data_IF_583314634947
#
_entry.id   IF_583314634947
#
_cell.length_a   1.000
_cell.length_b   1.000
_cell.length_c   1.000
_cell.angle_alpha   90.00
_cell.angle_beta   90.00
_cell.angle_gamma   90.00
#
_symmetry.space_group_name_H-M   'P 1'
#
loop_
_entity.id
_entity.type
_entity.pdbx_description
1 polymer ?
#
# COMPACT_ATOMS: atom_id res chain seq x y z
N UNK A 1 -6.35 61.33 -68.10
CA UNK A 1 -5.40 59.91 -67.63
C UNK A 1 -6.49 59.07 -67.60
N UNK A 2 -7.07 58.19 -67.93
CA UNK A 2 -7.68 57.02 -68.42
C UNK A 2 -7.04 55.95 -67.91
N UNK A 3 -6.66 55.38 -67.24
CA UNK A 3 -5.79 53.73 -67.10
C UNK A 3 -6.98 52.86 -67.15
N UNK A 4 -6.66 51.92 -68.34
CA UNK A 4 -7.97 50.59 -68.57
C UNK A 4 -7.19 49.43 -67.69
N UNK A 5 -7.89 49.15 -66.61
CA UNK A 5 -8.01 48.13 -65.44
C UNK A 5 -8.31 46.54 -66.41
N UNK A 6 -7.60 45.64 -66.22
CA UNK A 6 -8.42 44.46 -66.67
C UNK A 6 -9.49 44.05 -65.31
N UNK A 7 -10.64 43.22 -66.22
CA UNK A 7 -11.91 42.58 -65.18
C UNK A 7 -11.07 41.87 -64.32
N UNK A 8 -11.68 41.21 -62.62
CA UNK A 8 -11.08 41.01 -61.79
C UNK A 8 -10.64 39.51 -62.04
N UNK A 9 -11.07 38.80 -63.23
CA UNK A 9 -10.98 37.41 -63.73
C UNK A 9 -9.54 37.52 -65.19
N UNK A 10 -8.94 38.61 -65.20
CA UNK A 10 -7.57 38.55 -66.21
C UNK A 10 -6.76 39.48 -65.35
N UNK A 11 -5.93 39.18 -66.10
CA UNK A 11 -4.71 40.01 -65.40
C UNK A 11 -3.97 41.05 -66.85
N UNK A 12 -3.12 41.64 -66.39
CA UNK A 12 -2.29 42.85 -67.49
C UNK A 12 -1.36 42.24 -67.99
N UNK A 13 -1.30 41.80 -68.92
CA UNK A 13 -0.23 41.54 -70.10
C UNK A 13 0.22 42.65 -71.23
N UNK A 14 1.29 43.53 -71.19
CA UNK A 14 1.19 44.33 -72.33
C UNK A 14 0.05 45.30 -72.43
N UNK A 15 -0.38 45.07 -73.81
CA UNK A 15 -2.01 45.47 -73.95
C UNK A 15 -3.00 45.09 -73.98
N UNK A 16 -2.80 43.98 -73.93
CA UNK A 16 -3.90 43.19 -73.29
C UNK A 16 -4.13 42.37 -72.09
N UNK A 17 -5.29 41.78 -71.94
CA UNK A 17 -5.97 41.34 -70.82
C UNK A 17 -5.88 39.26 -70.81
N UNK A 18 -5.13 39.02 -70.17
CA UNK A 18 -4.83 37.51 -70.24
C UNK A 18 -5.59 36.67 -68.73
N UNK A 19 -6.88 35.43 -68.86
CA UNK A 19 -7.41 35.01 -68.42
C UNK A 19 -6.23 34.82 -66.65
N UNK A 20 -6.72 34.94 -65.51
CA UNK A 20 -5.60 33.98 -64.55
C UNK A 20 -5.66 32.70 -64.61
N UNK A 21 -4.04 32.74 -63.90
CA UNK A 21 -3.51 30.86 -63.90
C UNK A 21 -4.45 30.42 -63.17
N UNK A 22 -4.68 29.58 -63.43
CA UNK A 22 -5.50 28.35 -62.10
C UNK A 22 -4.70 27.80 -61.25
N UNK A 23 -5.01 27.42 -59.93
CA UNK A 23 -4.33 26.76 -59.38
C UNK A 23 -4.03 25.63 -59.62
N UNK A 24 -3.06 25.48 -59.12
CA UNK A 24 -1.86 24.39 -59.02
C UNK A 24 -0.83 24.22 -60.62
N UNK A 25 -1.57 25.11 -61.78
CA UNK A 25 -0.79 25.61 -62.91
C UNK A 25 0.17 26.12 -62.84
N UNK A 26 1.57 26.30 -64.05
CA UNK A 26 3.05 26.97 -63.67
C UNK A 26 2.59 28.11 -63.35
N UNK A 27 3.29 28.82 -62.65
CA UNK A 27 3.36 30.45 -62.76
C UNK A 27 4.91 31.08 -62.69
N UNK A 28 5.12 32.26 -63.36
CA UNK A 28 6.11 32.85 -63.47
C UNK A 28 5.99 34.48 -62.50
N UNK A 29 4.79 34.76 -62.08
CA UNK A 29 4.59 36.19 -61.62
C UNK A 29 3.64 36.02 -60.22
N UNK A 30 3.81 36.44 -59.38
CA UNK A 30 3.00 36.31 -58.36
C UNK A 30 1.54 36.62 -58.44
N UNK A 31 1.05 38.00 -58.75
CA UNK A 31 -0.28 38.25 -59.10
C UNK A 31 -0.62 37.87 -60.58
N UNK A 32 -0.32 37.01 -61.25
CA UNK A 32 -1.16 36.28 -62.08
C UNK A 32 -2.04 35.02 -62.35
N UNK A 33 -2.03 34.60 -60.32
CA UNK A 33 -2.98 33.49 -60.15
C UNK A 33 -4.29 33.63 -59.91
N UNK A 34 -4.90 32.83 -59.77
CA UNK A 34 -6.67 33.02 -59.69
C UNK A 34 -6.64 33.61 -58.39
N UNK A 35 -7.56 34.30 -57.91
CA UNK A 35 -8.13 34.86 -56.45
C UNK A 35 -7.99 33.59 -55.18
N UNK A 36 -7.16 33.92 -54.29
CA UNK A 36 -6.99 33.67 -53.41
C UNK A 36 -5.65 32.41 -53.77
N UNK A 37 -5.36 32.45 -54.37
CA UNK A 37 -3.79 32.04 -54.60
C UNK A 37 -2.35 32.83 -54.75
N UNK A 38 -1.28 32.02 -54.55
CA UNK A 38 0.01 32.98 -54.59
C UNK A 38 1.09 31.83 -55.97
N UNK A 39 1.53 32.90 -56.48
CA UNK A 39 2.38 32.02 -57.16
C UNK A 39 3.63 31.31 -56.26
N UNK A 40 3.89 29.98 -55.91
CA UNK A 40 4.75 29.72 -54.84
C UNK A 40 6.45 29.65 -55.81
N UNK A 41 7.27 30.22 -54.98
CA UNK A 41 8.63 30.41 -55.90
C UNK A 41 9.52 28.61 -55.28
N UNK A 42 8.97 28.01 -55.43
CA UNK A 42 9.48 26.69 -55.31
C UNK A 42 9.19 26.06 -56.37
N UNK A 43 7.82 25.50 -56.20
CA UNK A 43 6.80 24.48 -56.95
C UNK A 43 6.63 24.90 -58.52
N UNK A 44 6.85 26.55 -58.40
CA UNK A 44 6.49 27.67 -59.52
C UNK A 44 5.14 27.43 -59.85
N UNK A 45 4.07 26.84 -59.04
CA UNK A 45 2.95 26.84 -59.51
C UNK A 45 2.02 27.70 -58.80
N UNK A 46 0.85 28.08 -59.25
CA UNK A 46 -0.08 28.94 -58.46
C UNK A 46 -0.46 27.93 -57.02
N UNK A 47 -0.53 28.43 -55.87
CA UNK A 47 -0.72 27.38 -54.73
C UNK A 47 -2.06 28.60 -54.05
N UNK A 48 -3.46 27.93 -53.19
CA UNK A 48 -4.30 28.88 -52.36
C UNK A 48 -3.55 29.14 -51.44
N UNK A 49 -3.58 30.34 -51.21
CA UNK A 49 -3.79 31.01 -50.01
C UNK A 49 -3.95 30.23 -48.65
N UNK A 50 -3.55 30.43 -47.64
CA UNK A 50 -3.60 29.85 -46.43
C UNK A 50 -5.14 29.85 -45.98
N UNK A 51 -5.85 29.40 -45.63
CA UNK A 51 -7.46 28.74 -45.29
C UNK A 51 -8.46 28.40 -46.77
N UNK A 52 -7.56 28.28 -47.90
CA UNK A 52 -8.18 27.84 -49.13
C UNK A 52 -7.87 26.45 -50.21
N UNK A 53 -8.49 25.99 -50.29
CA UNK A 53 -8.22 24.28 -51.00
C UNK A 53 -8.11 24.68 -52.51
N UNK A 54 -7.79 23.65 -53.38
CA UNK A 54 -8.03 23.66 -55.10
C UNK A 54 -9.36 22.91 -55.14
N UNK A 55 -10.28 23.16 -55.69
CA UNK A 55 -11.23 22.85 -56.77
C UNK A 55 -11.83 23.48 -57.95
N UNK A 56 -11.30 22.61 -58.40
CA UNK A 56 -11.62 22.88 -60.43
C UNK A 56 -10.67 24.31 -61.01
N UNK A 57 -9.77 24.10 -60.08
CA UNK A 57 -9.00 24.99 -61.18
C UNK A 57 -9.03 26.87 -60.37
N UNK A 58 -10.12 26.77 -59.04
CA UNK A 58 -10.01 27.95 -58.12
C UNK A 58 -9.54 27.54 -57.13
N UNK A 59 -9.70 28.41 -55.94
CA UNK A 59 -9.03 28.43 -54.68
C UNK A 59 -10.14 28.80 -53.85
N UNK A 60 -10.98 28.01 -53.16
CA UNK A 60 -12.26 27.79 -52.23
C UNK A 60 -12.05 27.82 -50.86
N UNK A 61 -13.09 28.57 -49.56
CA UNK A 61 -12.29 28.45 -48.24
C UNK A 61 -12.28 26.92 -48.25
N UNK A 62 -11.45 26.61 -47.36
CA UNK A 62 -11.63 25.33 -46.68
C UNK A 62 -12.77 24.95 -45.88
N UNK A 63 -12.47 23.63 -45.42
CA UNK A 63 -13.91 23.06 -44.52
C UNK A 63 -13.29 23.27 -43.08
N UNK A 64 -14.20 23.80 -42.02
CA UNK A 64 -14.08 24.48 -41.02
C UNK A 64 -13.85 22.28 -40.10
N UNK A 65 -12.82 22.66 -39.43
CA UNK A 65 -12.74 20.84 -38.47
C UNK A 65 -14.18 21.02 -37.83
N UNK A 66 -14.80 19.24 -38.08
CA UNK A 66 -16.39 19.05 -37.37
C UNK A 66 -17.04 19.53 -38.76
N UNK A 67 -16.77 19.73 -39.90
CA UNK A 67 -17.86 20.07 -40.52
C UNK A 67 -17.93 18.55 -41.95
N UNK A 68 -19.12 18.53 -42.78
CA UNK A 68 -19.50 18.15 -43.59
C UNK A 68 -18.24 17.85 -44.34
N UNK A 69 -17.41 17.24 -44.66
CA UNK A 69 -16.40 16.89 -46.30
C UNK A 69 -16.90 15.55 -46.78
N UNK A 70 -16.26 15.76 -48.63
CA UNK A 70 -16.20 14.48 -49.37
C UNK A 70 -14.64 14.25 -50.27
N UNK A 71 -13.93 15.05 -49.89
CA UNK A 71 -12.72 14.26 -50.49
C UNK A 71 -11.61 15.00 -49.93
N UNK A 72 -10.35 13.93 -49.81
CA UNK A 72 -9.17 14.46 -49.09
C UNK A 72 -8.72 15.97 -49.26
N UNK A 73 -7.93 16.67 -48.62
CA UNK A 73 -7.26 18.38 -48.81
C UNK A 73 -8.24 19.01 -48.68
N UNK A 74 -9.57 19.09 -48.42
CA UNK A 74 -10.49 20.02 -48.34
C UNK A 74 -10.50 20.40 -47.47
N UNK A 75 -10.27 20.51 -46.13
CA UNK A 75 -10.40 20.46 -44.91
C UNK A 75 -9.60 21.90 -44.05
N UNK A 76 -9.52 22.80 -43.29
CA UNK A 76 -8.63 23.48 -42.62
C UNK A 76 -7.18 22.87 -42.21
N UNK A 77 -6.12 23.62 -42.66
CA UNK A 77 -5.22 23.44 -41.95
C UNK A 77 -5.18 21.93 -40.64
N UNK A 78 -4.44 21.23 -40.67
CA UNK A 78 -4.04 20.13 -39.57
C UNK A 78 -5.48 19.13 -39.65
N UNK A 79 -6.03 19.29 -40.24
CA UNK A 79 -7.42 18.71 -40.57
C UNK A 79 -7.16 17.83 -41.84
N UNK A 80 -7.96 16.54 -41.96
CA UNK A 80 -8.45 15.73 -42.87
C UNK A 80 -9.69 15.16 -42.85
N UNK A 81 -10.15 15.04 -44.05
CA UNK A 81 -11.17 14.81 -44.40
C UNK A 81 -11.40 12.94 -43.98
N UNK A 82 -12.26 12.89 -42.91
CA UNK A 82 -12.67 11.03 -42.61
C UNK A 82 -13.38 10.79 -43.96
N UNK A 83 -13.34 10.26 -44.90
CA UNK A 83 -13.80 9.99 -45.87
C UNK A 83 -15.23 8.58 -45.64
N UNK A 84 -14.37 7.97 -44.77
CA UNK A 84 -14.35 6.48 -44.37
C UNK A 84 -15.31 6.47 -43.06
N UNK A 85 -15.43 7.10 -42.65
CA UNK A 85 -16.31 6.61 -40.98
C UNK A 85 -17.46 7.54 -41.22
N UNK A 86 -17.19 8.99 -40.88
CA UNK A 86 -17.27 10.30 -40.00
C UNK A 86 -17.88 11.19 -41.10
N UNK A 87 -17.39 11.40 -42.74
CA UNK A 87 -16.93 12.09 -43.61
C UNK A 87 -17.06 13.97 -42.76
N UNK A 88 -16.64 14.02 -41.60
CA UNK A 88 -16.11 15.01 -41.75
C UNK A 88 -14.37 15.38 -40.89
N UNK A 89 -14.15 16.60 -41.31
CA UNK A 89 -13.13 17.25 -41.41
C UNK A 89 -12.70 16.45 -39.89
N UNK A 90 -11.82 16.09 -39.29
CA UNK A 90 -11.42 15.54 -38.17
C UNK A 90 -9.73 15.92 -38.34
N UNK A 91 -9.35 16.58 -37.03
CA UNK A 91 -8.08 17.14 -36.69
C UNK A 91 -6.90 15.59 -36.81
N UNK A 92 -5.75 16.44 -37.39
CA UNK A 92 -4.84 15.22 -37.52
C UNK A 92 -4.08 15.19 -36.07
N UNK A 93 -3.48 14.01 -35.95
CA UNK A 93 -2.83 13.24 -34.57
C UNK A 93 -1.86 14.75 -33.88
N UNK A 94 -2.01 15.06 -32.78
CA UNK A 94 -1.53 16.04 -32.00
C UNK A 94 -2.50 17.15 -31.89
N UNK A 95 -3.85 17.52 -32.44
CA UNK A 95 -4.69 18.76 -32.73
C UNK A 95 -5.69 18.59 -32.09
N UNK A 96 -6.45 19.05 -31.95
CA UNK A 96 -8.02 19.27 -31.59
C UNK A 96 -8.96 20.04 -31.94
N UNK A 97 -10.01 20.06 -32.39
CA UNK A 97 -10.81 21.34 -32.75
C UNK A 97 -11.44 22.41 -31.92
N UNK A 98 -11.00 23.23 -32.01
CA UNK A 98 -11.33 25.02 -31.16
C UNK A 98 -11.91 25.86 -32.11
N UNK A 99 -13.29 25.49 -32.18
CA UNK A 99 -13.96 26.94 -33.20
C UNK A 99 -13.56 26.95 -34.86
N UNK A 100 -13.95 25.64 -35.28
CA UNK A 100 -13.78 25.49 -36.57
C UNK A 100 -11.72 25.06 -36.86
N UNK A 101 -11.47 25.38 -36.27
CA UNK A 101 -9.89 24.87 -36.27
C UNK A 101 -9.31 24.15 -35.77
N UNK A 102 -8.22 23.45 -36.25
CA UNK A 102 -7.36 22.91 -35.46
C UNK A 102 -6.21 23.16 -34.41
N UNK A 103 -5.85 23.23 -33.49
CA UNK A 103 -5.10 23.51 -32.24
C UNK A 103 -4.23 22.11 -32.13
N UNK A 104 -2.80 22.87 -31.61
CA UNK A 104 -1.85 21.85 -30.78
C UNK A 104 -2.95 21.34 -29.67
N UNK A 105 -2.78 19.95 -29.38
CA UNK A 105 -2.87 19.49 -28.02
C UNK A 105 -2.08 20.19 -27.01
N UNK A 106 -2.89 20.18 -25.76
CA UNK A 106 -1.98 21.04 -24.78
C UNK A 106 -1.49 20.30 -23.79
N UNK A 107 0.06 20.49 -23.76
CA UNK A 107 0.49 19.79 -22.89
C UNK A 107 -0.01 19.18 -21.45
N UNK A 108 0.34 18.56 -21.10
CA UNK A 108 0.41 17.90 -19.41
C UNK A 108 1.11 18.85 -18.45
N UNK A 109 -0.14 18.98 -17.45
CA UNK A 109 0.15 20.28 -16.40
C UNK A 109 -0.30 21.87 -17.07
N UNK A 110 -0.49 22.09 -17.95
CA UNK A 110 -0.97 23.15 -18.65
C UNK A 110 -2.28 22.95 -18.65
N UNK A 111 -2.89 24.83 -18.85
CA UNK A 111 -4.11 25.00 -18.66
C UNK A 111 -5.16 25.13 -19.66
N UNK A 112 -6.32 23.95 -19.18
CA UNK A 112 -7.67 23.70 -20.41
C UNK A 112 -8.77 24.46 -20.07
N UNK A 113 -9.14 24.19 -20.68
CA UNK A 113 -10.99 24.43 -20.59
C UNK A 113 -12.01 23.92 -21.32
N UNK A 114 -11.60 23.05 -21.68
CA UNK A 114 -12.26 22.17 -22.20
C UNK A 114 -11.96 20.51 -22.31
N UNK A 115 -12.73 19.15 -21.92
CA UNK A 115 -12.40 17.86 -22.41
C UNK A 115 -11.75 17.64 -23.71
N UNK A 116 -10.83 17.23 -24.17
CA UNK A 116 -10.17 16.78 -24.91
C UNK A 116 -9.64 17.60 -26.04
N UNK A 117 -8.84 18.60 -24.96
CA UNK A 117 -7.96 19.47 -25.57
C UNK A 117 -6.49 18.84 -25.33
N UNK A 118 -6.50 18.29 -24.11
CA UNK A 118 -5.31 17.99 -24.01
C UNK A 118 -4.56 16.32 -24.87
N UNK A 119 -3.29 16.49 -24.16
CA UNK A 119 -2.20 15.05 -25.12
C UNK A 119 -3.20 14.64 -24.50
N UNK A 120 -2.56 12.99 -25.56
CA UNK A 120 -2.49 11.60 -25.49
C UNK A 120 -2.36 11.53 -24.14
N UNK A 121 -3.65 10.48 -23.61
CA UNK A 121 -3.67 9.72 -21.84
C UNK A 121 -3.56 11.12 -21.05
N UNK A 122 -4.17 11.74 -21.33
CA UNK A 122 -4.67 13.15 -20.09
C UNK A 122 -5.84 13.54 -20.35
N UNK A 123 -6.48 14.67 -19.27
CA UNK A 123 -8.01 14.59 -19.14
C UNK A 123 -7.59 16.32 -18.39
N UNK A 124 -8.97 17.03 -19.23
CA UNK A 124 -8.62 18.61 -18.62
C UNK A 124 -9.38 18.33 -17.25
N UNK A 125 -8.81 18.41 -16.46
CA UNK A 125 -9.51 18.09 -15.03
C UNK A 125 -10.59 19.33 -14.33
N UNK A 126 -10.84 19.27 -13.18
CA UNK A 126 -11.58 20.58 -12.80
C UNK A 126 -10.99 21.66 -12.34
N UNK A 127 -9.87 21.48 -12.22
CA UNK A 127 -9.02 22.84 -11.88
C UNK A 127 -8.17 23.47 -13.13
N UNK A 128 -9.01 23.40 -13.99
CA UNK A 128 -8.83 23.68 -15.49
C UNK A 128 -7.32 23.17 -15.58
N UNK A 129 -6.63 22.30 -15.69
CA UNK A 129 -5.09 21.81 -15.86
C UNK A 129 -5.45 20.06 -16.47
N UNK A 130 -4.51 19.99 -17.41
CA UNK A 130 -4.61 18.89 -17.95
C UNK A 130 -3.83 17.91 -17.13
N UNK A 131 -4.21 16.86 -16.52
CA UNK A 131 -3.73 15.88 -16.30
C UNK A 131 -3.70 14.49 -16.42
N UNK A 132 -2.74 13.74 -16.16
CA UNK A 132 -2.72 12.39 -16.91
C UNK A 132 -3.59 11.06 -16.53
N UNK A 133 -3.78 10.50 -16.96
CA UNK A 133 -5.15 9.88 -17.05
C UNK A 133 -4.43 8.39 -15.68
N UNK A 134 -5.14 8.17 -15.40
CA UNK A 134 -5.07 7.12 -14.50
C UNK A 134 -4.09 5.46 -15.16
N UNK A 135 -3.12 5.99 -14.33
CA UNK A 135 -1.89 4.99 -14.97
C UNK A 135 -0.65 5.78 -15.73
N UNK A 136 -1.08 6.87 -16.09
CA UNK A 136 0.36 7.50 -16.35
C UNK A 136 0.52 8.81 -15.90
N UNK A 137 2.12 9.18 -15.89
CA UNK A 137 2.70 9.98 -15.22
C UNK A 137 3.00 11.07 -16.14
N UNK A 138 3.37 12.40 -15.83
CA UNK A 138 3.85 13.65 -16.74
C UNK A 138 5.47 13.60 -16.71
N UNK A 139 6.09 13.47 -18.37
CA UNK A 139 7.25 12.97 -17.75
C UNK A 139 8.69 14.10 -18.01
N UNK A 140 7.71 15.38 -17.61
CA UNK A 140 8.57 16.64 -17.72
C UNK A 140 8.55 17.33 -18.79
N UNK A 141 8.28 16.84 -19.64
CA UNK A 141 7.98 17.53 -21.43
C UNK A 141 6.86 17.83 -21.68
N UNK A 142 5.57 17.48 -20.98
CA UNK A 142 4.32 17.87 -21.22
C UNK A 142 3.67 16.86 -21.78
N UNK A 143 4.29 14.99 -21.72
CA UNK A 143 3.46 14.15 -22.46
C UNK A 143 3.62 13.28 -21.04
N UNK A 144 1.99 12.30 -21.48
CA UNK A 144 2.15 11.46 -20.31
C UNK A 144 2.46 10.19 -20.72
N UNK A 145 3.52 9.31 -20.18
CA UNK A 145 3.83 8.06 -20.47
C UNK A 145 3.26 7.21 -19.23
N UNK A 146 3.40 5.80 -19.54
CA UNK A 146 2.66 4.77 -18.88
C UNK A 146 3.86 4.83 -17.42
N UNK A 147 2.75 4.31 -16.15
CA UNK A 147 3.73 4.06 -14.78
C UNK A 147 4.15 2.88 -14.91
N UNK A 148 5.68 3.37 -14.52
CA UNK A 148 6.44 2.21 -13.98
C UNK A 148 6.18 1.07 -12.63
N UNK A 149 6.03 0.05 -13.08
CA UNK A 149 5.64 -1.32 -12.49
C UNK A 149 6.13 -1.12 -11.05
N UNK A 150 5.25 -1.78 -9.92
CA UNK A 150 6.15 -2.06 -8.77
C UNK A 150 8.26 -3.15 -8.94
N UNK A 151 8.70 -3.09 -8.47
CA UNK A 151 10.07 -3.48 -8.59
C UNK A 151 11.18 -3.07 -9.62
N UNK A 152 10.33 -2.66 -10.98
CA UNK A 152 11.29 -1.64 -11.62
C UNK A 152 12.36 -0.57 -10.93
N UNK A 153 13.19 -0.64 -12.42
CA UNK A 153 13.97 1.06 -12.36
C UNK A 153 13.43 2.04 -12.30
N UNK A 154 13.49 3.32 -11.66
CA UNK A 154 12.92 4.60 -11.69
C UNK A 154 13.98 5.54 -11.30
N UNK A 155 13.49 6.83 -11.63
CA UNK A 155 14.75 8.40 -11.72
C UNK A 155 13.97 8.99 -10.26
N UNK A 156 12.58 9.13 -10.51
CA UNK A 156 11.51 9.86 -9.86
C UNK A 156 10.53 9.12 -9.13
N UNK A 157 9.75 9.85 -7.90
CA UNK A 157 8.20 9.17 -7.26
C UNK A 157 6.72 8.98 -8.44
N UNK A 158 6.87 10.33 -9.14
CA UNK A 158 5.99 10.14 -9.88
C UNK A 158 5.82 9.40 -11.03
N UNK A 159 6.90 8.96 -11.56
CA UNK A 159 6.98 7.51 -12.07
C UNK A 159 6.35 6.28 -11.93
N UNK A 160 6.76 6.16 -10.74
CA UNK A 160 6.14 4.81 -10.09
C UNK A 160 4.27 4.40 -10.06
N UNK A 161 4.04 3.42 -10.25
CA UNK A 161 2.71 3.18 -10.00
C UNK A 161 2.42 3.55 -8.38
N UNK A 162 0.86 3.38 -8.68
CA UNK A 162 0.33 4.08 -7.29
C UNK A 162 0.45 3.41 -6.37
N UNK A 163 0.73 4.36 -4.77
CA UNK A 163 0.92 3.46 -3.58
C UNK A 163 2.71 3.05 -3.98
N UNK A 164 3.32 3.86 -4.91
CA UNK A 164 4.76 3.18 -5.09
C UNK A 164 5.75 4.32 -4.92
N UNK A 165 7.04 4.55 -4.25
CA UNK A 165 7.53 5.27 -3.88
C UNK A 165 8.90 4.70 -4.30
N UNK A 166 9.99 5.84 -5.70
CA UNK A 166 11.54 5.72 -5.88
C UNK A 166 12.07 5.83 -4.88
N UNK A 167 12.67 4.54 -4.52
CA UNK A 167 13.35 4.59 -3.74
C UNK A 167 14.87 3.46 -3.78
N UNK A 168 16.28 3.90 -3.48
CA UNK A 168 17.07 2.80 -3.50
C UNK A 168 16.83 1.78 -2.68
N UNK A 169 16.93 0.41 -3.54
CA UNK A 169 16.52 -1.25 -3.12
C UNK A 169 17.75 -1.14 -1.87
N UNK A 170 17.75 -1.40 -0.87
CA UNK A 170 18.42 -1.58 0.53
C UNK A 170 19.63 -2.39 0.20
N UNK A 171 20.75 -2.37 1.03
CA UNK A 171 21.59 -3.16 0.61
C UNK A 171 22.90 -3.57 0.07
N UNK A 172 22.82 -3.25 -1.76
CA UNK A 172 23.62 -3.29 -2.33
C UNK A 172 23.83 -1.69 -3.26
N UNK A 173 24.62 -2.22 -3.98
CA UNK A 173 24.94 -0.51 -5.17
C UNK A 173 24.08 -0.55 -6.21
N UNK A 174 22.56 -1.44 -5.69
CA UNK A 174 21.47 -1.19 -6.57
C UNK A 174 20.66 -0.26 -7.03
N UNK A 175 20.74 0.06 -8.17
CA UNK A 175 19.22 1.20 -8.87
C UNK A 175 17.90 1.10 -8.13
N UNK A 176 18.16 2.11 -8.60
CA UNK A 176 16.52 2.68 -7.81
C UNK A 176 15.10 2.19 -8.10
N UNK A 177 14.34 1.56 -7.28
CA UNK A 177 13.25 0.84 -8.15
C UNK A 177 11.94 1.43 -6.75
N UNK A 178 10.78 1.27 -7.72
CA UNK A 178 9.43 1.46 -7.37
C UNK A 178 9.17 0.52 -6.39
N UNK A 179 9.48 0.97 -5.29
CA UNK A 179 8.96 0.21 -3.95
C UNK A 179 7.32 0.48 -3.73
N UNK A 180 6.82 -0.70 -3.15
CA UNK A 180 5.59 -0.27 -2.63
C UNK A 180 5.44 0.73 -1.31
N UNK A 181 4.71 1.74 -0.75
CA UNK A 181 5.06 1.78 0.52
C UNK A 181 4.03 1.48 1.78
N UNK A 182 4.17 1.96 2.67
CA UNK A 182 3.59 1.08 3.56
C UNK A 182 2.23 0.90 4.05
N UNK A 183 2.16 -0.56 4.47
CA UNK A 183 0.17 -1.05 4.10
C UNK A 183 0.60 -1.41 3.01
N UNK A 184 1.28 -1.31 1.46
CA UNK A 184 0.80 -2.17 0.22
C UNK A 184 2.24 -3.15 -0.30
N UNK A 185 1.68 -4.71 -0.93
CA UNK A 185 2.74 -4.85 -1.63
C UNK A 185 2.83 -5.10 -2.96
N UNK A 186 3.96 -5.70 -3.55
CA UNK A 186 3.71 -5.87 -4.86
C UNK A 186 3.20 -6.77 -5.37
N UNK A 187 2.35 -6.99 -6.66
CA UNK A 187 1.90 -8.34 -7.22
C UNK A 187 1.73 -7.42 -8.32
N UNK A 188 2.00 -8.42 -9.52
CA UNK A 188 1.82 -8.21 -11.08
C UNK A 188 2.01 -7.01 -11.17
N UNK A 189 3.40 -6.30 -10.51
CA UNK A 189 3.67 -5.09 -11.07
C UNK A 189 2.56 -3.87 -10.64
N UNK A 190 1.77 -4.05 -9.94
CA UNK A 190 1.03 -3.31 -8.85
C UNK A 190 0.99 -3.77 -7.25
N UNK A 191 0.90 -1.96 -6.63
CA UNK A 191 0.99 -2.21 -5.51
C UNK A 191 -0.43 -2.37 -4.96
N UNK A 192 -0.58 -3.83 -4.15
CA UNK A 192 -1.98 -3.57 -3.39
C UNK A 192 -1.93 -3.65 -1.82
N UNK A 193 -3.12 -3.70 -1.58
CA UNK A 193 -3.25 -3.35 0.31
C UNK A 193 -2.82 -4.80 0.87
N UNK A 194 -2.23 -4.58 1.89
CA UNK A 194 -1.37 -5.99 2.46
C UNK A 194 -2.77 -6.55 3.48
N UNK A 195 -2.51 -7.41 3.83
CA UNK A 195 -3.96 -8.42 4.40
C UNK A 195 -3.18 -8.46 5.71
N UNK A 196 -4.79 -7.86 6.70
CA UNK A 196 -4.81 -8.06 7.78
C UNK A 196 -4.32 -9.45 8.48
N UNK A 197 -4.27 -9.85 9.73
CA UNK A 197 -4.39 -11.25 10.34
C UNK A 197 -5.58 -11.82 10.38
N UNK A 198 -5.36 -13.17 9.93
CA UNK A 198 -6.26 -14.23 9.62
C UNK A 198 -7.08 -13.89 8.41
N UNK A 199 -6.26 -13.14 7.67
CA UNK A 199 -6.73 -13.29 5.99
C UNK A 199 -6.10 -14.64 5.42
N UNK A 200 -6.45 -15.30 4.41
CA UNK A 200 -5.43 -15.91 3.27
C UNK A 200 -4.55 -15.48 2.74
N UNK A 201 -3.14 -16.03 2.45
CA UNK A 201 -2.13 -15.30 1.77
C UNK A 201 -1.75 -16.79 1.17
N UNK A 202 -0.36 -16.74 0.05
CA UNK A 202 0.16 -17.02 -0.30
C UNK A 202 1.53 -16.91 0.18
N UNK A 203 1.63 -15.65 0.11
CA UNK A 203 3.80 -14.96 0.32
C UNK A 203 3.34 -14.30 1.53
N UNK A 204 4.28 -14.10 2.10
CA UNK A 204 4.25 -13.62 3.39
C UNK A 204 4.37 -11.80 3.35
N UNK A 205 4.79 -11.46 2.05
CA UNK A 205 4.86 -9.94 1.46
C UNK A 205 2.99 -9.77 1.34
N UNK A 206 2.39 -10.38 1.31
CA UNK A 206 0.83 -9.84 1.16
C UNK A 206 0.63 -9.81 2.93
N UNK A 207 1.20 -10.02 3.68
CA UNK A 207 0.56 -9.84 4.86
C UNK A 207 1.07 -8.17 5.71
N UNK A 208 0.11 -7.96 6.52
CA UNK A 208 0.86 -6.86 7.33
C UNK A 208 2.25 -6.71 7.59
N UNK A 209 2.65 -5.54 8.00
CA UNK A 209 4.01 -5.20 8.87
C UNK A 209 3.56 -6.58 10.15
N UNK A 210 5.03 -6.59 10.38
CA UNK A 210 5.52 -7.96 12.05
C UNK A 210 4.36 -8.94 11.65
N UNK A 211 3.65 -9.28 10.72
CA UNK A 211 3.08 -10.89 10.59
C UNK A 211 3.96 -11.52 9.04
N UNK A 212 3.52 -12.91 9.45
CA UNK A 212 4.17 -13.73 8.25
C UNK A 212 2.95 -14.60 7.70
N UNK A 213 2.93 -15.16 6.62
CA UNK A 213 1.82 -16.43 6.46
C UNK A 213 2.12 -17.53 6.54
N UNK A 214 1.66 -18.05 7.65
CA UNK A 214 1.77 -19.61 8.20
C UNK A 214 1.42 -20.38 7.31
N UNK A 215 2.35 -21.49 6.55
CA UNK A 215 2.34 -22.73 5.49
C UNK A 215 1.10 -23.53 6.28
N UNK A 216 0.96 -23.45 7.81
CA UNK A 216 0.26 -24.31 8.48
C UNK A 216 -1.37 -24.26 7.71
N UNK A 217 -1.70 -22.67 8.59
CA UNK A 217 -2.98 -22.14 8.03
C UNK A 217 -3.23 -21.65 6.91
N UNK A 218 -2.40 -20.97 6.03
CA UNK A 218 -2.21 -20.01 5.07
C UNK A 218 -3.18 -19.23 5.31
N UNK A 219 -2.41 -18.38 5.97
CA UNK A 219 -3.27 -16.93 6.79
C UNK A 219 -2.51 -16.35 7.35
N UNK A 220 -2.57 -15.22 7.49
CA UNK A 220 -1.13 -13.99 7.95
C UNK A 220 -1.54 -14.42 9.08
N UNK A 221 -0.77 -14.28 10.21
CA UNK A 221 -0.64 -13.99 11.54
C UNK A 221 0.62 -13.31 12.15
N UNK A 222 0.37 -12.67 13.26
CA UNK A 222 1.20 -11.54 13.84
C UNK A 222 2.75 -12.35 14.57
N UNK A 223 4.01 -11.92 13.93
CA UNK A 223 4.93 -12.02 14.72
C UNK A 223 5.04 -13.09 15.94
N UNK A 224 5.65 -13.63 16.86
CA UNK A 224 5.02 -13.81 18.52
C UNK A 224 5.53 -12.93 19.19
N UNK A 225 6.41 -11.28 18.42
CA UNK A 225 5.99 -10.35 19.87
C UNK A 225 4.63 -9.41 19.61
N UNK A 226 4.34 -9.90 18.36
CA UNK A 226 3.27 -8.54 18.64
C UNK A 226 1.27 -9.57 18.22
N UNK A 227 0.48 -8.90 18.79
CA UNK A 227 -0.85 -9.20 18.66
C UNK A 227 -1.42 -8.62 17.44
N UNK A 228 -2.48 -8.72 16.97
CA UNK A 228 -3.16 -8.36 16.07
C UNK A 228 -4.50 -7.21 16.67
N UNK A 229 -4.18 -6.09 15.90
CA UNK A 229 -5.68 -5.21 16.65
C UNK A 229 -6.58 -4.67 16.13
N UNK A 230 -7.61 -4.25 16.32
CA UNK A 230 -9.05 -4.47 16.02
C UNK A 230 -9.03 -3.82 14.52
N UNK A 231 -7.74 -3.04 13.97
CA UNK A 231 -7.78 -2.09 13.31
C UNK A 231 -6.75 -3.14 11.83
N UNK A 232 -6.55 -4.13 12.45
CA UNK A 232 -5.86 -5.70 11.62
C UNK A 232 -4.31 -5.33 11.31
N UNK A 233 -3.72 -4.87 12.42
CA UNK A 233 -2.31 -4.29 12.55
C UNK A 233 -1.31 -5.54 13.55
N UNK A 234 -0.60 -5.66 12.91
CA UNK A 234 0.35 -6.71 14.12
C UNK A 234 0.98 -5.21 15.52
N UNK A 235 0.67 -4.97 16.38
CA UNK A 235 1.16 -4.44 17.43
C UNK A 235 1.71 -5.27 18.44
N UNK A 236 3.17 -4.56 18.66
CA UNK A 236 3.95 -5.40 20.09
C UNK A 236 3.40 -5.40 20.92
N UNK A 237 3.83 -6.76 22.01
CA UNK A 237 2.87 -7.09 22.84
C UNK A 237 3.22 -5.97 23.87
N UNK A 238 1.98 -5.75 24.72
CA UNK A 238 1.95 -4.89 26.34
C UNK A 238 2.93 -5.53 27.21
N UNK A 239 3.94 -4.64 27.66
CA UNK A 239 4.81 -5.40 28.71
C UNK A 239 3.85 -5.53 30.43
N UNK A 240 4.37 -6.24 31.48
CA UNK A 240 3.49 -6.23 32.48
C UNK A 240 3.32 -4.72 33.44
N UNK A 241 2.30 -4.34 33.67
CA UNK A 241 2.27 -3.48 34.15
C UNK A 241 1.25 -2.36 33.35
N UNK A 242 1.41 -2.68 32.19
CA UNK A 242 0.65 -1.78 30.98
C UNK A 242 -0.67 -2.04 30.80
N UNK A 243 -1.46 -0.78 30.39
CA UNK A 243 -2.86 -1.25 30.71
C UNK A 243 -3.24 -2.12 29.03
N UNK A 244 -4.16 -2.68 29.33
CA UNK A 244 -4.74 -3.73 28.09
C UNK A 244 -6.05 -4.06 28.34
N UNK A 245 -7.01 -4.21 27.10
CA UNK A 245 -8.21 -4.93 27.45
C UNK A 245 -8.70 -6.44 27.01
N UNK A 246 -7.57 -6.97 26.45
CA UNK A 246 -7.22 -8.58 26.51
C UNK A 246 -6.64 -9.31 27.00
N UNK A 247 -6.22 -10.38 26.94
CA UNK A 247 -5.48 -10.89 27.34
C UNK A 247 -4.13 -11.09 26.28
N UNK A 248 -4.85 -11.79 25.04
CA UNK A 248 -4.33 -11.31 23.78
C UNK A 248 -2.91 -10.03 23.71
N UNK A 249 -3.21 -9.17 24.21
CA UNK A 249 -2.21 -7.97 24.20
C UNK A 249 -0.95 -7.95 24.72
N UNK A 250 -1.13 -8.93 26.14
CA UNK A 250 -0.13 -8.86 27.02
C UNK A 250 1.36 -9.92 26.14
N UNK A 251 1.93 -9.64 27.28
CA UNK A 251 3.42 -10.47 26.68
C UNK A 251 3.02 -11.69 27.32
N UNK A 252 4.02 -12.94 26.80
CA UNK A 252 3.99 -14.60 27.04
C UNK A 252 4.30 -14.23 28.80
N UNK A 253 2.99 -15.26 29.25
CA UNK A 253 2.80 -15.69 30.39
C UNK A 253 2.21 -14.82 31.21
N UNK A 254 1.41 -13.59 30.95
CA UNK A 254 0.68 -12.73 31.36
C UNK A 254 -0.51 -12.40 30.81
N UNK A 255 -1.45 -12.24 31.86
CA UNK A 255 -3.02 -11.97 31.24
C UNK A 255 -3.51 -10.73 32.20
N UNK A 256 -4.08 -10.02 31.82
CA UNK A 256 -5.04 -8.51 31.16
C UNK A 256 -5.97 -9.09 32.71
N UNK A 257 -5.22 -8.44 33.57
CA UNK A 257 -5.96 -8.38 35.00
C UNK A 257 -6.54 -6.70 35.53
N UNK A 258 -7.58 -6.84 35.88
CA UNK A 258 -8.15 -5.41 35.89
C UNK A 258 -7.54 -4.38 36.19
N UNK A 259 -7.13 -4.42 34.12
CA UNK A 259 -7.12 -3.14 32.89
C UNK A 259 -5.41 -3.36 32.85
N UNK A 260 -4.45 -4.21 33.57
CA UNK A 260 -3.62 -4.53 33.72
C UNK A 260 -2.65 -6.02 33.07
N UNK A 261 -1.60 -5.61 32.43
CA UNK A 261 -0.91 -6.89 32.12
C UNK A 261 0.01 -7.42 32.88
N UNK A 262 -0.73 -8.72 33.97
CA UNK A 262 0.00 -9.14 35.01
C UNK A 262 0.42 -10.91 34.77
N UNK A 263 1.28 -11.14 35.48
CA UNK A 263 1.85 -12.64 35.09
C UNK A 263 1.24 -13.31 35.90
N UNK A 264 0.39 -14.58 34.89
CA UNK A 264 -0.15 -15.81 35.16
C UNK A 264 0.69 -16.23 36.43
N UNK A 265 -0.26 -17.58 37.03
CA UNK A 265 0.45 -18.46 38.31
C UNK A 265 1.28 -19.21 37.63
N UNK A 266 2.39 -19.24 38.44
CA UNK A 266 3.36 -19.75 38.26
C UNK A 266 4.80 -18.66 37.62
N UNK A 267 4.56 -17.47 38.00
CA UNK A 267 5.27 -16.60 37.36
C UNK A 267 5.41 -15.05 37.97
N UNK A 268 6.33 -14.69 37.84
CA UNK A 268 6.74 -13.21 38.25
C UNK A 268 7.43 -12.32 37.80
N UNK A 269 7.36 -10.54 37.55
CA UNK A 269 8.50 -10.11 37.23
C UNK A 269 8.94 -9.41 37.94
N UNK A 270 9.95 -8.90 37.49
CA UNK A 270 11.40 -8.16 38.16
C UNK A 270 10.90 -6.38 37.48
N UNK A 271 11.28 -5.66 38.43
CA UNK A 271 11.16 -4.22 37.82
C UNK A 271 12.03 -3.73 36.67
N UNK A 272 13.19 -4.73 36.32
CA UNK A 272 14.14 -4.39 35.56
C UNK A 272 13.51 -5.10 34.50
N UNK A 273 13.04 -5.87 33.84
CA UNK A 273 12.50 -7.32 32.81
C UNK A 273 11.27 -6.61 32.05
N UNK A 274 10.52 -6.53 32.94
CA UNK A 274 9.20 -6.19 32.93
C UNK A 274 8.00 -7.49 32.00
N UNK A 275 9.36 -8.23 32.00
CA UNK A 275 8.13 -9.70 31.19
C UNK A 275 8.76 -10.59 32.66
N UNK A 276 7.59 -11.71 32.05
CA UNK A 276 6.95 -12.38 33.50
C UNK A 276 8.59 -13.98 33.50
N UNK A 277 8.81 -14.16 34.47
CA UNK A 277 9.69 -15.18 34.79
C UNK A 277 9.64 -16.59 35.51
N UNK A 278 9.36 -17.80 35.46
CA UNK A 278 8.92 -18.51 36.32
C UNK A 278 9.33 -18.83 37.75
N UNK A 279 8.31 -18.51 39.30
CA UNK A 279 8.63 -18.77 40.34
C UNK A 279 9.84 -19.72 40.72
N UNK A 280 10.07 -19.44 41.78
CA UNK A 280 11.42 -20.47 42.02
C UNK A 280 11.18 -21.68 43.12
N UNK A 281 10.88 -22.60 42.58
CA UNK A 281 9.94 -23.75 43.60
C UNK A 281 11.31 -23.74 45.25
N UNK A 282 10.25 -24.41 45.90
CA UNK A 282 10.83 -24.50 47.15
C UNK A 282 12.07 -24.98 47.46
N UNK A 283 12.66 -24.51 48.72
CA UNK A 283 14.17 -24.70 48.82
C UNK A 283 15.13 -23.80 47.79
N UNK A 284 14.46 -23.08 46.70
CA UNK A 284 15.38 -22.12 45.94
C UNK A 284 15.76 -21.20 46.68
N UNK A 285 17.10 -20.51 46.33
CA UNK A 285 17.77 -19.19 47.11
C UNK A 285 16.82 -17.79 46.05
N UNK A 286 16.33 -16.99 47.21
CA UNK A 286 15.53 -16.33 46.64
C UNK A 286 15.79 -14.89 47.91
N UNK A 287 15.77 -13.54 47.21
CA UNK A 287 15.86 -12.40 47.96
C UNK A 287 14.50 -11.47 47.81
N UNK A 288 12.98 -12.23 47.66
CA UNK A 288 12.16 -11.73 47.61
C UNK A 288 10.81 -12.53 47.67
N UNK A 289 9.56 -12.56 48.42
CA UNK A 289 9.01 -13.58 48.26
C UNK A 289 7.93 -13.96 47.29
N UNK A 290 7.98 -12.46 46.57
CA UNK A 290 7.49 -12.78 45.37
C UNK A 290 8.24 -13.63 44.17
N UNK A 291 9.48 -14.10 44.62
CA UNK A 291 10.03 -14.81 43.32
C UNK A 291 9.90 -16.25 44.21
N UNK A 292 8.86 -16.64 44.88
CA UNK A 292 8.60 -17.79 45.55
C UNK A 292 7.53 -18.39 44.73
N UNK A 293 7.55 -19.50 44.50
CA UNK A 293 6.18 -20.22 44.24
C UNK A 293 5.06 -20.29 45.47
N UNK A 294 3.86 -20.27 44.75
CA UNK A 294 2.12 -19.76 45.47
C UNK A 294 2.72 -20.07 47.08
N UNK A 295 1.91 -19.20 47.81
CA UNK A 295 2.08 -19.45 49.24
C UNK A 295 3.72 -20.04 49.76
N UNK A 296 4.60 -19.39 49.49
CA UNK A 296 5.78 -19.54 49.69
C UNK A 296 6.29 -18.27 50.50
N UNK A 297 7.07 -18.24 51.37
CA UNK A 297 7.58 -16.76 51.77
C UNK A 297 9.32 -17.31 51.56
N UNK A 298 9.73 -16.14 51.61
CA UNK A 298 10.97 -16.01 51.49
C UNK A 298 12.28 -15.48 52.91
N UNK A 299 12.91 -16.59 53.30
CA UNK A 299 12.83 -16.75 55.06
C UNK A 299 14.32 -16.89 54.86
N UNK A 300 15.24 -15.61 55.45
CA UNK A 300 16.72 -15.37 55.78
C UNK A 300 17.26 -16.05 56.91
N UNK A 301 18.51 -16.67 56.56
CA UNK A 301 19.20 -18.12 57.77
C UNK A 301 19.83 -16.58 58.10
N UNK A 302 20.71 -17.28 59.22
CA UNK A 302 21.45 -16.27 60.14
C UNK A 302 22.80 -15.54 59.53
N UNK A 303 23.09 -16.16 58.31
CA UNK A 303 24.07 -15.82 56.73
C UNK A 303 23.36 -14.92 56.10
N UNK A 304 22.37 -14.36 55.95
CA UNK A 304 21.95 -13.33 55.01
C UNK A 304 21.27 -14.13 53.65
N UNK A 305 21.34 -15.41 53.70
CA UNK A 305 21.04 -16.49 52.44
C UNK A 305 19.22 -16.25 52.38
N UNK A 306 18.30 -15.94 51.51
CA UNK A 306 16.77 -16.34 51.21
C UNK A 306 16.61 -17.64 50.96
N UNK A 307 15.94 -18.06 51.37
CA UNK A 307 15.03 -19.76 51.09
C UNK A 307 13.85 -19.63 50.76
N UNK A 308 13.69 -19.57 49.56
CA UNK A 308 11.75 -19.95 49.42
C UNK A 308 11.27 -21.73 50.25
N UNK A 309 10.15 -21.14 51.26
CA UNK A 309 9.71 -21.84 52.16
C UNK A 309 8.16 -21.86 52.36
N UNK A 310 7.52 -22.48 52.61
CA UNK A 310 6.11 -23.24 52.35
C UNK A 310 5.75 -22.25 53.69
N UNK A 311 4.23 -21.39 53.69
CA UNK A 311 3.90 -20.37 54.67
C UNK A 311 3.58 -21.62 55.78
N UNK A 312 2.77 -21.62 57.31
CA UNK A 312 2.22 -22.45 57.96
C UNK A 312 1.21 -23.17 57.62
N UNK A 313 0.35 -23.44 57.13
CA UNK A 313 -0.94 -24.28 56.22
C UNK A 313 -0.55 -24.42 55.07
N UNK A 314 0.93 -24.71 54.74
CA UNK A 314 1.06 -25.41 53.31
C UNK A 314 2.45 -26.71 53.67
N UNK A 315 2.20 -27.43 52.72
CA UNK A 315 3.65 -28.36 52.87
C UNK A 315 4.07 -28.34 51.47
N UNK A 316 5.67 -28.56 51.37
CA UNK A 316 6.32 -28.34 50.47
C UNK A 316 6.26 -29.92 49.85
N UNK A 317 5.67 -30.14 48.38
CA UNK A 317 5.84 -31.31 47.51
C UNK A 317 6.73 -31.27 46.61
N UNK A 318 7.82 -31.71 46.96
CA UNK A 318 9.13 -32.14 46.97
C UNK A 318 9.26 -32.87 45.34
N UNK A 319 8.13 -33.23 44.65
CA UNK A 319 8.33 -33.64 43.64
C UNK A 319 7.30 -32.13 42.17
N UNK A 320 6.59 -31.72 42.68
CA UNK A 320 6.45 -30.74 41.83
C UNK A 320 6.92 -29.42 42.13
N UNK A 321 7.88 -29.32 43.51
CA UNK A 321 8.52 -27.74 43.73
C UNK A 321 7.31 -26.63 44.51
N UNK A 322 6.02 -26.97 44.40
CA UNK A 322 5.23 -25.85 45.11
C UNK A 322 4.97 -26.49 46.27
N UNK A 323 3.44 -25.54 46.98
CA UNK A 323 3.40 -25.62 48.48
C UNK A 323 2.03 -25.79 48.20
N UNK A 324 1.36 -27.34 48.56
CA UNK A 324 0.33 -27.50 48.88
C UNK A 324 -0.92 -27.56 49.85
N UNK A 325 -2.27 -27.48 50.23
CA UNK A 325 -2.29 -27.27 51.41
C UNK A 325 -2.57 -28.43 52.16
N UNK A 326 -2.37 -28.38 53.77
CA UNK A 326 -1.76 -29.20 54.40
C UNK A 326 -3.29 -30.23 54.66
N UNK A 327 -2.96 -31.40 54.72
CA UNK A 327 -4.27 -32.19 54.77
C UNK A 327 -4.56 -32.75 55.99
N UNK A 328 -5.92 -32.32 56.15
CA UNK A 328 -6.81 -32.86 57.51
C UNK A 328 -6.91 -34.22 57.79
N UNK A 329 -7.08 -34.46 59.32
CA UNK A 329 -7.10 -35.50 60.02
C UNK A 329 -8.21 -36.33 58.70
N UNK A 330 -7.85 -37.85 58.58
CA UNK A 330 -8.72 -38.99 58.29
C UNK A 330 -8.59 -38.90 56.34
N UNK A 331 -7.40 -38.32 56.19
CA UNK A 331 -7.27 -37.99 54.85
C UNK A 331 -5.95 -38.95 54.15
N UNK A 332 -5.73 -39.56 53.02
CA UNK A 332 -4.49 -40.21 52.82
C UNK A 332 -3.00 -39.09 53.02
N UNK A 333 -2.06 -39.67 52.95
CA UNK A 333 -0.98 -38.83 52.95
C UNK A 333 0.47 -39.87 52.73
N UNK A 334 1.39 -39.68 52.13
CA UNK A 334 3.02 -39.93 52.04
C UNK A 334 3.70 -39.55 53.08
N UNK A 335 3.67 -38.47 54.05
CA UNK A 335 4.38 -37.93 54.51
C UNK A 335 3.91 -37.22 55.71
N UNK A 336 4.38 -37.05 56.64
CA UNK A 336 4.08 -36.27 58.27
C UNK A 336 3.91 -35.01 57.82
N UNK A 337 4.87 -34.52 57.09
CA UNK A 337 5.23 -33.41 56.64
C UNK A 337 3.74 -32.57 55.79
N UNK A 338 3.12 -33.89 54.95
CA UNK A 338 1.55 -33.07 54.53
C UNK A 338 0.51 -32.98 55.31
N UNK A 339 0.73 -33.24 56.85
CA UNK A 339 -0.48 -33.44 57.65
C UNK A 339 -0.51 -32.35 58.63
N UNK A 340 -1.53 -31.33 59.01
CA UNK A 340 -2.07 -30.21 59.60
C UNK A 340 -1.07 -30.14 61.25
N UNK A 341 -0.62 -29.09 61.40
CA UNK A 341 -0.39 -28.78 62.60
C UNK A 341 -0.73 -29.75 63.64
N UNK A 342 -0.28 -30.50 64.32
CA UNK A 342 -0.48 -32.05 65.72
C UNK A 342 -1.20 -33.06 64.77
N UNK A 343 -0.80 -33.33 63.39
CA UNK A 343 -1.44 -34.59 62.97
C UNK A 343 -0.31 -35.48 62.79
N UNK A 344 -0.23 -36.50 62.37
CA UNK A 344 1.22 -37.57 62.16
C UNK A 344 0.55 -38.42 60.65
N UNK A 345 1.30 -38.82 59.78
CA UNK A 345 1.12 -39.87 58.59
C UNK A 345 1.42 -41.39 59.50
N UNK A 346 0.51 -41.88 59.80
CA UNK A 346 0.39 -43.27 60.01
C UNK A 346 -0.43 -44.40 59.15
N UNK A 347 0.09 -45.62 59.09
CA UNK A 347 -0.27 -46.33 58.50
C UNK A 347 -1.77 -47.06 59.03
N UNK A 348 -3.04 -47.27 58.31
CA UNK A 348 -4.15 -47.62 59.00
C UNK A 348 -3.75 -49.06 58.91
N UNK A 349 -4.19 -49.65 60.27
CA UNK A 349 -4.14 -50.92 61.18
C UNK A 349 -5.61 -51.59 60.43
N UNK A 350 -6.79 -51.23 59.68
CA UNK A 350 -7.60 -51.87 58.76
C UNK A 350 -8.07 -51.98 57.85
N UNK A 351 -6.69 -52.05 56.75
CA UNK A 351 -7.06 -52.72 55.23
C UNK A 351 -7.19 -53.89 55.43
N UNK A 352 -8.22 -54.05 54.69
CA UNK A 352 -8.98 -55.42 54.55
C UNK A 352 -8.19 -56.21 53.78
N UNK A 353 -7.55 -55.69 52.82
CA UNK A 353 -6.67 -56.19 51.99
C UNK A 353 -4.90 -56.37 52.13
N UNK A 354 -4.11 -57.21 51.96
CA UNK A 354 -2.72 -57.65 52.68
C UNK A 354 -1.91 -56.87 51.28
N UNK A 355 -2.11 -56.01 50.34
CA UNK A 355 -1.45 -55.39 49.13
C UNK A 355 -1.25 -53.58 49.21
N UNK A 356 -2.38 -53.01 49.85
CA UNK A 356 -2.15 -51.77 49.77
C UNK A 356 -1.99 -51.01 51.46
N UNK A 357 -1.04 -50.74 51.82
CA UNK A 357 -0.32 -49.50 52.56
C UNK A 357 -1.28 -48.72 52.45
N UNK A 358 -2.16 -47.94 53.38
CA UNK A 358 -2.94 -46.57 53.22
C UNK A 358 -2.27 -45.79 54.46
N UNK A 359 -2.27 -44.93 54.40
CA UNK A 359 -1.48 -44.01 55.13
C UNK A 359 -2.48 -42.50 55.36
N UNK A 360 -2.79 -42.43 56.61
CA UNK A 360 -3.91 -41.70 56.79
C UNK A 360 -3.17 -41.00 57.93
N UNK A 361 -3.77 -38.78 58.04
CA UNK A 361 -3.04 -37.99 58.69
C UNK A 361 -3.81 -38.52 60.01
N UNK A 362 -3.65 -39.01 61.58
CA UNK A 362 -4.35 -38.31 62.34
C UNK A 362 -3.75 -37.66 63.79
N UNK A 363 -4.69 -37.46 64.53
CA UNK A 363 -4.03 -36.81 65.45
C UNK A 363 -2.86 -37.02 66.53
N UNK A 364 -1.47 -36.32 67.16
CA UNK A 364 -0.99 -36.75 67.67
C UNK A 364 -1.72 -36.85 68.86
N UNK A 365 -1.33 -37.93 70.42
CA UNK A 365 -1.70 -37.94 71.17
C UNK A 365 -1.71 -36.82 72.28
N UNK A 366 -2.77 -35.80 72.57
CA UNK A 366 -2.85 -35.15 73.34
C UNK A 366 -3.56 -33.23 72.79
N UNK A 367 -3.87 -33.68 71.62
CA UNK A 367 -4.23 -32.60 71.35
C UNK A 367 -6.05 -33.02 70.13
#
# INVERSE_FOLDING_TARGET
NSTCECNSSFFPNGSSCKPLIEASKPCDVMEHCVENAICDTVTRKCQCNFGFFETNGKCKESIDAGDLCTNLGTCTESAECDVNQTSLCVCNQGFYTDGGECKELIPAGSACSKPGQCVSDATCNSTSSCECDIGFYDNGIGKCEVLIEAEKPCLEDAQCTFNATCLQATYTNAERKCLCESGFYSHHGQCKVVKPPGQICNDTRECTRNSACLPSTLTCECLSNFYDTAQGVCAPLKLVGQCCSEDRECTFDSSCLNGSCTCGKGFYTEYSSLTCESLKPVDSPCTKSARCTYHADCLFDVTGRGKCVCGSDYYADSDTGTCEELITTSSPCTSTAQCTHNAECIELELVVDPYISLYTCECKPGF
#
